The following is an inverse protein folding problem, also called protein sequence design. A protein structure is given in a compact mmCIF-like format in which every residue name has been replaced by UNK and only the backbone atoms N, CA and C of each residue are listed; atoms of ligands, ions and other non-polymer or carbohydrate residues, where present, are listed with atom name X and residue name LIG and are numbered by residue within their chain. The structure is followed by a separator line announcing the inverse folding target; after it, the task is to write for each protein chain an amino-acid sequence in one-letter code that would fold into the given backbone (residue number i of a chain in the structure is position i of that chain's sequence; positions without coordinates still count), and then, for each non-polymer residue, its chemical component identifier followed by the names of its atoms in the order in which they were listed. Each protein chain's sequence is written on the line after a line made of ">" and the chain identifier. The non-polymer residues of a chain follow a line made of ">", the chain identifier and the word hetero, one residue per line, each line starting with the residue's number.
data_IF_644619277405
#
_entry.id   IF_644619277405
#
_cell.length_a   1.000
_cell.length_b   1.000
_cell.length_c   1.000
_cell.angle_alpha   90.00
_cell.angle_beta   90.00
_cell.angle_gamma   90.00
#
_symmetry.space_group_name_H-M   'P 1'
#
loop_
_entity.id
_entity.type
_entity.pdbx_description
1 polymer ?
#
# COMPACT_ATOMS: atom_id res chain seq x y z
N UNK A 1 -39.82 18.69 24.56
CA UNK A 1 -39.02 17.29 24.43
C UNK A 1 -38.35 17.18 23.13
N UNK A 2 -36.99 17.40 23.14
CA UNK A 2 -36.20 17.02 22.19
C UNK A 2 -36.02 15.74 22.07
N UNK A 3 -36.21 14.51 21.25
CA UNK A 3 -35.90 13.57 20.74
C UNK A 3 -34.65 14.01 19.79
N UNK A 4 -33.73 14.12 20.69
CA UNK A 4 -32.16 13.76 20.05
C UNK A 4 -32.40 12.05 19.59
N UNK A 5 -32.64 12.29 18.30
CA UNK A 5 -32.32 11.14 17.45
C UNK A 5 -30.67 10.86 17.72
N UNK A 6 -30.53 9.61 18.37
CA UNK A 6 -29.37 8.73 18.79
C UNK A 6 -29.10 8.39 17.18
N UNK A 7 -28.25 9.43 16.66
CA UNK A 7 -27.46 8.30 15.25
C UNK A 7 -27.53 7.20 15.77
N UNK A 8 -28.08 6.17 15.41
CA UNK A 8 -27.39 4.51 15.30
C UNK A 8 -26.68 4.19 14.50
N UNK A 9 -25.13 4.33 15.13
CA UNK A 9 -24.21 3.55 14.36
C UNK A 9 -24.33 1.97 14.02
N UNK A 10 -24.95 1.55 12.90
CA UNK A 10 -24.54 0.03 12.74
C UNK A 10 -23.58 -0.49 12.12
N UNK A 11 -23.73 -1.56 13.24
CA UNK A 11 -21.45 -2.37 12.90
C UNK A 11 -22.23 -3.38 11.52
N UNK A 12 -21.56 -3.26 10.64
CA UNK A 12 -21.92 -4.40 9.28
C UNK A 12 -20.51 -5.46 9.45
N UNK A 13 -20.66 -6.71 8.96
CA UNK A 13 -19.62 -7.63 8.90
C UNK A 13 -20.30 -8.34 7.54
N UNK A 14 -19.52 -8.42 6.55
CA UNK A 14 -19.38 -9.43 4.62
C UNK A 14 -18.18 -9.99 4.62
N UNK A 15 -18.72 -11.45 4.42
CA UNK A 15 -17.88 -12.29 3.55
C UNK A 15 -17.64 -11.44 2.33
N UNK A 16 -17.13 -12.72 1.54
CA UNK A 16 -16.30 -12.73 0.21
C UNK A 16 -17.59 -13.07 -0.42
N UNK A 17 -18.24 -12.51 -1.74
CA UNK A 17 -18.97 -12.88 -2.58
C UNK A 17 -18.61 -14.42 -3.04
N UNK A 18 -17.55 -14.99 -3.38
CA UNK A 18 -17.27 -16.18 -3.42
C UNK A 18 -16.69 -16.99 -2.20
N UNK A 19 -17.34 -17.23 -1.21
CA UNK A 19 -17.31 -17.95 0.06
C UNK A 19 -16.22 -19.38 -0.17
N UNK A 20 -15.11 -19.44 -0.06
CA UNK A 20 -14.23 -20.63 0.14
C UNK A 20 -13.45 -21.11 1.46
N UNK A 21 -13.30 -21.90 1.56
CA UNK A 21 -13.19 -22.40 3.30
C UNK A 21 -11.78 -21.63 3.10
N UNK A 22 -10.30 -21.42 2.30
CA UNK A 22 -9.27 -20.93 2.40
C UNK A 22 -9.61 -20.47 0.88
N UNK A 23 -7.91 -19.13 1.35
CA UNK A 23 -7.57 -18.21 0.40
C UNK A 23 -6.13 -18.12 0.06
N UNK A 24 -5.81 -18.66 -1.08
CA UNK A 24 -4.42 -18.37 -1.42
C UNK A 24 -3.74 -17.68 -2.22
N UNK A 25 -2.53 -17.49 -2.94
CA UNK A 25 -2.03 -17.12 -3.88
C UNK A 25 -3.36 -16.96 -5.26
N UNK A 26 -3.36 -15.65 -5.73
CA UNK A 26 -3.91 -15.52 -7.22
C UNK A 26 -5.51 -15.26 -6.53
N UNK A 27 -6.07 -15.83 -5.83
CA UNK A 27 -6.81 -15.75 -5.49
C UNK A 27 -7.83 -13.90 -5.49
N UNK A 28 -9.18 -13.91 -5.73
CA UNK A 28 -9.65 -12.32 -5.60
C UNK A 28 -10.87 -12.32 -4.79
N UNK A 29 -10.82 -11.53 -3.75
CA UNK A 29 -11.31 -11.88 -2.52
C UNK A 29 -12.36 -10.69 -2.67
N UNK A 30 -14.12 -10.62 -3.39
CA UNK A 30 -15.14 -9.10 -3.72
C UNK A 30 -15.81 -9.20 -2.55
N UNK A 31 -15.66 -7.99 -1.63
CA UNK A 31 -16.65 -8.00 -0.51
C UNK A 31 -17.59 -6.92 -1.14
N UNK A 32 -18.77 -6.60 -0.71
CA UNK A 32 -20.14 -6.11 -1.48
C UNK A 32 -20.30 -5.39 0.42
N UNK A 33 -20.35 -4.07 -0.24
CA UNK A 33 -20.59 -2.81 1.12
C UNK A 33 -21.71 -2.52 0.45
N UNK A 34 -23.05 -2.56 1.31
CA UNK A 34 -24.36 -2.33 1.15
C UNK A 34 -24.60 -1.76 2.33
N UNK A 35 -25.14 -0.72 2.89
CA UNK A 35 -25.33 0.06 4.10
C UNK A 35 -26.86 0.07 4.23
N UNK A 36 -27.64 -0.83 3.39
CA UNK A 36 -28.84 0.11 3.32
C UNK A 36 -29.39 1.60 2.87
N UNK A 37 -30.73 1.53 2.11
CA UNK A 37 -31.07 2.46 1.87
C UNK A 37 -31.47 3.21 3.19
N UNK A 38 -31.29 5.16 2.70
CA UNK A 38 -31.47 6.03 3.67
C UNK A 38 -30.21 6.06 4.54
N UNK A 39 -29.27 4.94 4.86
CA UNK A 39 -27.91 5.02 4.95
C UNK A 39 -26.46 5.62 4.62
N UNK A 40 -25.65 6.17 5.21
CA UNK A 40 -24.43 6.41 4.59
C UNK A 40 -23.37 5.31 5.47
N UNK A 41 -22.03 5.18 4.39
CA UNK A 41 -21.25 4.30 5.09
C UNK A 41 -20.22 5.59 5.87
N UNK A 42 -19.53 5.08 6.91
CA UNK A 42 -19.01 5.80 7.90
C UNK A 42 -17.16 5.73 7.19
N UNK A 43 -16.73 6.85 6.89
CA UNK A 43 -15.09 6.91 6.25
C UNK A 43 -14.07 6.01 7.29
N UNK A 44 -13.00 5.75 6.85
CA UNK A 44 -12.06 5.58 7.96
C UNK A 44 -12.31 3.89 8.61
N UNK A 45 -13.74 3.29 8.76
CA UNK A 45 -14.27 2.30 9.50
C UNK A 45 -13.94 1.15 8.93
N UNK A 46 -13.56 1.16 7.37
CA UNK A 46 -13.63 -0.35 6.48
C UNK A 46 -12.40 -1.19 7.50
N UNK A 47 -12.22 -2.11 7.51
CA UNK A 47 -11.64 -3.31 8.05
C UNK A 47 -11.67 -4.30 7.18
N UNK A 48 -10.58 -5.13 6.93
CA UNK A 48 -10.91 -6.67 6.66
C UNK A 48 -10.01 -7.33 8.02
N UNK A 49 -10.46 -8.25 8.20
CA UNK A 49 -10.19 -9.46 9.26
C UNK A 49 -10.04 -10.94 8.46
N UNK A 50 -9.45 -11.58 9.37
CA UNK A 50 -9.06 -12.90 8.81
C UNK A 50 -7.94 -13.89 9.65
N UNK A 51 -7.72 -14.84 9.43
CA UNK A 51 -6.86 -15.93 9.95
C UNK A 51 -5.84 -15.77 9.05
N UNK A 52 -4.39 -16.27 9.34
CA UNK A 52 -3.47 -16.63 8.50
C UNK A 52 -2.91 -17.69 8.92
N UNK A 53 -2.66 -18.60 7.68
CA UNK A 53 -1.90 -19.72 8.13
C UNK A 53 -0.61 -19.97 6.89
N UNK A 54 -0.05 -20.45 7.49
CA UNK A 54 1.59 -20.63 6.88
C UNK A 54 1.72 -22.11 6.70
N UNK A 55 1.83 -22.65 5.55
CA UNK A 55 2.14 -24.06 4.97
C UNK A 55 2.99 -24.19 4.42
N UNK A 56 4.22 -24.89 4.79
CA UNK A 56 5.55 -25.45 4.74
C UNK A 56 5.51 -27.12 4.25
N UNK A 57 6.38 -27.77 3.14
CA UNK A 57 6.39 -28.82 2.57
C UNK A 57 7.14 -29.41 3.43
N UNK A 58 6.19 -30.71 4.13
CA UNK A 58 7.23 -31.66 4.92
C UNK A 58 8.73 -32.05 4.43
N UNK A 59 9.07 -31.93 3.03
CA UNK A 59 10.33 -32.39 2.83
C UNK A 59 11.68 -31.39 2.46
N UNK A 60 11.29 -29.95 2.62
CA UNK A 60 12.18 -28.83 3.09
C UNK A 60 12.49 -28.58 4.19
N UNK A 61 13.71 -28.95 4.37
CA UNK A 61 14.79 -28.70 5.38
C UNK A 61 14.75 -27.10 6.24
N UNK A 62 14.13 -26.40 5.61
CA UNK A 62 14.14 -25.09 6.30
C UNK A 62 14.10 -24.90 7.38
N UNK A 63 15.00 -24.19 7.75
CA UNK A 63 15.73 -23.43 9.46
C UNK A 63 15.56 -22.36 9.29
N UNK A 64 14.94 -21.74 8.06
CA UNK A 64 14.47 -20.20 8.00
C UNK A 64 13.69 -19.97 8.67
N UNK A 65 13.13 -19.15 9.47
CA UNK A 65 11.64 -18.27 9.83
C UNK A 65 11.73 -17.61 8.88
N UNK A 66 9.69 -17.54 8.32
CA UNK A 66 9.16 -17.01 7.14
C UNK A 66 8.65 -15.58 7.93
N UNK A 67 8.83 -14.83 7.53
CA UNK A 67 7.86 -13.33 8.02
C UNK A 67 7.04 -12.52 6.66
N UNK A 68 6.55 -11.87 7.09
CA UNK A 68 6.34 -10.78 5.90
C UNK A 68 7.05 -9.37 6.04
N UNK A 69 6.80 -8.75 5.08
CA UNK A 69 7.09 -6.91 4.85
C UNK A 69 7.10 -6.25 6.10
N UNK A 70 7.99 -5.86 7.11
CA UNK A 70 7.81 -5.20 8.63
C UNK A 70 6.99 -4.09 8.41
N UNK A 71 6.89 -2.90 7.24
CA UNK A 71 5.78 -2.00 7.43
C UNK A 71 4.42 -2.67 6.98
N UNK A 72 4.60 -3.80 6.11
CA UNK A 72 3.06 -4.12 4.97
C UNK A 72 2.91 -4.89 6.59
N UNK A 73 3.05 -5.81 7.21
CA UNK A 73 2.35 -6.77 8.16
C UNK A 73 1.19 -7.05 6.72
N UNK A 74 -0.24 -7.42 7.28
CA UNK A 74 -1.37 -8.38 6.83
C UNK A 74 -1.29 -7.79 5.38
N UNK A 75 -1.31 -6.45 5.36
CA UNK A 75 -1.13 -5.92 4.15
C UNK A 75 -0.68 -6.26 2.89
N UNK A 76 0.79 -7.19 3.17
CA UNK A 76 1.60 -8.08 2.07
C UNK A 76 1.17 -8.87 1.55
N UNK A 77 -0.23 -9.76 2.27
CA UNK A 77 -0.96 -10.30 1.37
C UNK A 77 -2.10 -10.18 0.12
N UNK A 78 -1.85 -8.62 0.09
CA UNK A 78 -2.80 -7.89 -1.34
C UNK A 78 -2.06 -7.35 -2.15
N UNK A 79 -1.69 -7.96 -3.14
CA UNK A 79 -1.02 -7.81 -4.34
C UNK A 79 -1.70 -6.22 -4.76
N UNK A 80 -3.13 -6.17 -5.07
CA UNK A 80 -3.83 -4.94 -6.08
C UNK A 80 -5.33 -4.94 -5.06
N UNK A 81 -5.36 -3.76 -4.63
CA UNK A 81 -6.98 -3.39 -3.77
C UNK A 81 -7.71 -2.52 -5.30
N UNK A 82 -8.94 -2.74 -5.64
CA UNK A 82 -9.66 -1.88 -6.19
C UNK A 82 -11.04 -1.55 -5.51
N UNK A 83 -11.74 -0.61 -5.75
CA UNK A 83 -12.77 -0.02 -5.14
C UNK A 83 -13.74 0.11 -6.38
N UNK A 84 -14.73 -0.28 -6.47
CA UNK A 84 -16.20 0.46 -7.53
C UNK A 84 -17.13 0.24 -6.70
N UNK A 85 -18.10 1.26 -7.29
CA UNK A 85 -19.48 2.19 -7.08
C UNK A 85 -20.15 1.45 -8.25
N UNK A 86 -21.87 0.91 -7.87
CA UNK A 86 -22.33 1.27 -8.55
C UNK A 86 -22.89 2.37 -9.48
N UNK A 87 -23.01 3.41 -9.02
CA UNK A 87 -23.29 4.97 -9.68
C UNK A 87 -21.99 5.19 -10.10
N UNK A 88 -20.85 5.34 -9.83
CA UNK A 88 -19.52 6.05 -10.07
C UNK A 88 -18.82 5.44 -10.63
N UNK A 89 -18.83 3.83 -10.98
CA UNK A 89 -17.94 3.04 -11.51
C UNK A 89 -16.83 2.79 -11.12
N UNK A 90 -15.86 2.55 -11.64
CA UNK A 90 -14.07 2.27 -10.90
C UNK A 90 -13.61 3.79 -10.44
N UNK A 91 -13.67 3.98 -8.95
CA UNK A 91 -12.76 4.83 -8.20
C UNK A 91 -11.50 4.63 -7.96
N UNK A 92 -11.07 3.36 -7.99
CA UNK A 92 -9.79 3.61 -7.57
C UNK A 92 -9.17 2.21 -7.84
N UNK A 93 -8.16 2.08 -8.43
CA UNK A 93 -6.96 0.60 -8.72
C UNK A 93 -5.81 0.48 -8.45
N UNK A 94 -5.46 0.19 -7.07
CA UNK A 94 -3.96 0.33 -6.84
C UNK A 94 -3.45 -0.85 -6.73
N UNK A 95 -2.24 -0.85 -8.25
CA UNK A 95 -1.55 -1.97 -8.32
C UNK A 95 -0.56 -2.56 -7.20
N UNK A 96 0.53 -2.92 -6.88
CA UNK A 96 1.74 -3.14 -6.25
C UNK A 96 1.00 -1.95 -4.80
N UNK A 97 -0.02 -2.70 -4.26
CA UNK A 97 -0.29 -2.41 -3.33
C UNK A 97 0.42 -2.25 -1.77
N UNK A 98 1.13 -3.27 -1.65
CA UNK A 98 2.08 -3.63 -0.29
C UNK A 98 3.01 -2.16 -0.38
N UNK A 99 3.52 -2.55 -1.36
CA UNK A 99 4.76 -1.26 -1.56
C UNK A 99 4.07 0.39 -1.36
N UNK A 100 3.15 0.67 -1.69
CA UNK A 100 2.41 1.64 -1.24
C UNK A 100 2.39 1.67 0.07
N UNK A 101 1.71 0.41 0.93
CA UNK A 101 1.54 0.70 2.19
C UNK A 101 2.98 0.90 3.16
N UNK A 102 4.40 0.32 2.35
CA UNK A 102 5.45 0.59 3.02
C UNK A 102 6.12 1.98 2.92
N UNK A 103 5.70 2.09 1.72
CA UNK A 103 5.96 4.14 1.62
C UNK A 103 5.08 4.71 2.97
N UNK A 104 3.50 4.33 2.88
CA UNK A 104 2.99 5.26 3.60
C UNK A 104 3.42 5.15 4.95
N UNK A 105 3.80 4.00 5.21
CA UNK A 105 4.31 3.84 6.97
C UNK A 105 5.30 4.31 7.31
N UNK A 106 6.49 3.74 6.07
CA UNK A 106 7.90 5.02 6.16
C UNK A 106 7.63 6.07 6.21
N UNK A 107 6.85 7.02 5.69
CA UNK A 107 6.42 8.58 5.93
C UNK A 107 5.53 8.77 7.15
N UNK A 108 5.00 7.65 7.79
CA UNK A 108 3.54 8.20 8.53
C UNK A 108 3.56 7.76 9.92
N UNK A 109 4.30 6.35 10.05
CA UNK A 109 4.38 5.84 11.44
C UNK A 109 5.13 6.39 12.36
N UNK A 110 4.93 6.52 13.36
CA UNK A 110 6.19 7.14 14.24
C UNK A 110 6.93 5.93 14.88
N UNK A 111 8.10 6.34 14.99
CA UNK A 111 9.02 5.19 15.45
C UNK A 111 8.40 4.52 17.04
N UNK A 112 7.61 3.54 16.08
CA UNK A 112 7.64 1.85 16.79
C UNK A 112 7.06 2.29 18.27
N UNK A 113 6.22 2.57 18.75
CA UNK A 113 5.48 1.07 19.62
C UNK A 113 5.00 -0.12 19.05
N UNK A 114 5.69 -0.72 19.20
CA UNK A 114 5.86 -2.11 19.54
C UNK A 114 4.65 -3.02 20.00
N UNK A 115 4.03 -1.99 21.27
CA UNK A 115 3.20 -2.38 22.18
C UNK A 115 2.20 -1.60 21.45
N UNK A 116 2.10 -0.72 19.93
CA UNK A 116 0.46 -0.24 19.18
C UNK A 116 -0.44 -1.33 19.09
N UNK A 117 -1.23 -1.42 19.84
CA UNK A 117 -2.65 -2.47 19.20
C UNK A 117 -2.55 -2.78 17.93
N UNK A 118 -2.63 -1.54 17.01
CA UNK A 118 -3.20 -1.39 15.79
C UNK A 118 -1.62 -2.38 14.80
N UNK A 119 -0.42 -2.17 15.49
CA UNK A 119 0.64 -2.79 14.77
C UNK A 119 0.84 -4.29 14.74
N UNK A 120 0.17 -4.46 16.01
CA UNK A 120 -0.02 -6.29 16.81
C UNK A 120 -1.12 -6.61 15.76
N UNK A 121 -2.80 -6.30 15.53
CA UNK A 121 -3.41 -6.47 14.61
C UNK A 121 -2.98 -6.49 13.45
N UNK A 122 -2.44 -5.15 12.80
CA UNK A 122 -1.81 -5.61 11.23
C UNK A 122 -0.96 -6.32 11.42
N UNK A 123 -0.19 -7.35 12.19
CA UNK A 123 1.12 -7.92 11.85
C UNK A 123 2.23 -7.31 11.66
N UNK A 124 2.33 -5.97 11.58
CA UNK A 124 3.24 -5.22 11.58
C UNK A 124 4.85 -5.63 12.22
N UNK A 125 5.53 -5.96 11.89
CA UNK A 125 7.12 -6.04 12.44
C UNK A 125 8.17 -4.83 12.84
N UNK A 126 7.87 -4.19 14.02
CA UNK A 126 8.93 -3.15 13.98
C UNK A 126 10.35 -3.07 13.98
N UNK A 127 10.99 -2.10 13.48
CA UNK A 127 12.35 -2.33 13.10
C UNK A 127 13.29 -2.25 14.20
N UNK A 128 13.24 -2.64 14.93
CA UNK A 128 14.56 -3.57 15.81
C UNK A 128 14.97 -4.86 15.30
N UNK A 129 15.92 -5.02 14.64
CA UNK A 129 16.75 -5.75 13.71
C UNK A 129 17.54 -6.40 14.41
N UNK A 130 17.11 -6.86 16.32
CA UNK A 130 17.81 -7.99 16.48
C UNK A 130 18.08 -9.20 15.72
N UNK A 131 19.06 -9.59 15.28
CA UNK A 131 19.90 -10.37 13.96
C UNK A 131 18.91 -11.38 14.03
N UNK A 132 17.94 -12.10 14.54
CA UNK A 132 16.95 -13.08 14.58
C UNK A 132 15.75 -12.83 14.49
N UNK A 133 14.92 -12.04 15.03
CA UNK A 133 13.36 -12.03 15.39
C UNK A 133 12.76 -10.64 14.60
N UNK A 134 12.55 -11.11 13.48
CA UNK A 134 11.69 -10.31 12.53
C UNK A 134 10.18 -10.03 12.90
N UNK A 135 9.86 -10.69 13.35
CA UNK A 135 8.43 -10.38 13.51
C UNK A 135 8.35 -10.78 15.24
N UNK A 136 7.77 -9.70 16.08
CA UNK A 136 7.12 -10.24 17.21
C UNK A 136 5.93 -10.80 17.47
N UNK A 137 5.82 -12.06 17.95
CA UNK A 137 4.79 -13.04 17.97
C UNK A 137 4.32 -13.95 16.87
N UNK A 138 4.67 -13.44 16.07
CA UNK A 138 4.45 -14.00 14.43
C UNK A 138 5.12 -15.17 13.59
N UNK A 139 6.09 -15.47 14.21
CA UNK A 139 7.06 -16.22 13.78
C UNK A 139 6.59 -18.12 13.78
N UNK A 140 5.97 -18.41 12.63
CA UNK A 140 5.43 -19.94 12.91
C UNK A 140 6.79 -20.44 13.15
N UNK A 141 6.90 -20.59 14.54
CA UNK A 141 8.36 -21.74 14.85
C UNK A 141 7.83 -23.05 13.97
N UNK A 142 8.71 -23.24 12.65
CA UNK A 142 8.36 -24.66 12.35
C UNK A 142 9.39 -25.46 12.69
N UNK A 143 8.73 -26.05 13.34
CA UNK A 143 10.47 -27.55 14.16
C UNK A 143 9.90 -28.64 12.88
N UNK A 144 11.33 -28.65 12.69
CA UNK A 144 11.68 -29.54 11.95
C UNK A 144 10.90 -30.97 11.83
N UNK A 145 10.23 -31.51 10.75
CA UNK A 145 9.48 -32.54 10.33
C UNK A 145 8.00 -32.63 10.92
N UNK A 146 7.36 -31.36 11.35
CA UNK A 146 6.05 -31.87 11.25
C UNK A 146 5.57 -30.03 10.21
N UNK A 147 4.42 -29.88 9.68
CA UNK A 147 3.80 -29.11 9.19
C UNK A 147 3.01 -28.53 10.26
N UNK A 148 3.51 -27.39 11.12
CA UNK A 148 3.19 -27.17 11.69
C UNK A 148 1.69 -25.74 11.29
N UNK A 149 0.51 -25.47 11.35
CA UNK A 149 -0.31 -24.70 10.62
C UNK A 149 -0.83 -23.96 12.17
N UNK A 150 -0.10 -22.73 12.08
CA UNK A 150 -0.34 -22.09 13.41
C UNK A 150 -1.40 -21.01 12.60
N UNK A 151 -2.84 -20.74 13.03
CA UNK A 151 -3.86 -19.86 12.91
C UNK A 151 -3.34 -18.42 13.76
N UNK A 152 -3.05 -17.25 12.70
CA UNK A 152 -3.03 -15.94 13.56
C UNK A 152 -3.76 -15.21 12.86
N UNK A 153 -4.47 -14.66 14.01
CA UNK A 153 -5.70 -13.73 14.01
C UNK A 153 -5.09 -12.36 13.28
N UNK A 154 -5.30 -11.51 12.23
CA UNK A 154 -5.15 -10.19 11.76
C UNK A 154 -6.28 -9.79 11.48
N UNK A 155 -5.91 -8.08 11.42
CA UNK A 155 -7.47 -6.92 11.33
C UNK A 155 -6.62 -6.15 10.67
N UNK A 156 -6.48 -5.98 9.50
CA UNK A 156 -5.87 -4.25 8.93
C UNK A 156 -7.46 -3.50 8.38
N UNK A 157 -6.59 -2.37 8.23
CA UNK A 157 -7.55 -1.36 7.83
C UNK A 157 -6.65 -0.56 6.16
N UNK A 158 -8.05 -1.15 5.02
CA UNK A 158 -6.94 -0.27 3.25
C UNK A 158 -7.49 0.80 3.87
N UNK A 159 -6.11 0.99 2.72
CA UNK A 159 -5.50 2.42 2.72
C UNK A 159 -5.98 2.72 1.06
N UNK A 160 -7.75 2.81 1.24
CA UNK A 160 -8.38 2.92 -0.03
C UNK A 160 -8.80 4.44 0.09
N UNK A 161 -9.65 4.94 -1.04
CA UNK A 161 -10.12 6.23 -0.93
C UNK A 161 -11.45 6.26 -0.18
N UNK A 162 -12.43 5.00 0.26
CA UNK A 162 -13.09 5.16 0.87
C UNK A 162 -13.13 5.37 2.67
N UNK A 163 -11.65 4.74 3.00
CA UNK A 163 -10.94 5.08 4.31
C UNK A 163 -10.56 6.68 4.44
N UNK A 164 -10.51 7.18 3.12
CA UNK A 164 -9.46 9.04 3.21
C UNK A 164 -10.67 9.91 2.82
N UNK A 165 -12.10 9.27 2.58
CA UNK A 165 -13.37 10.15 2.36
C UNK A 165 -13.45 11.54 3.42
N UNK A 166 -13.75 12.30 2.90
CA UNK A 166 -13.77 13.85 4.00
C UNK A 166 -14.77 14.10 4.84
N UNK A 167 -15.70 12.96 4.51
CA UNK A 167 -17.57 12.90 4.83
C UNK A 167 -17.91 11.32 4.52
N UNK A 168 -19.16 11.20 5.24
CA UNK A 168 -19.88 10.51 5.10
C UNK A 168 -20.61 9.66 3.83
N UNK A 169 -20.68 8.56 3.54
CA UNK A 169 -20.83 8.28 1.75
C UNK A 169 -22.31 7.49 2.22
N UNK A 170 -23.35 8.67 1.59
CA UNK A 170 -24.92 8.25 1.33
C UNK A 170 -24.77 6.81 0.12
N UNK A 171 -25.81 5.70 0.62
CA UNK A 171 -25.68 4.77 -1.01
C UNK A 171 -26.36 5.20 -1.47
N UNK A 172 -27.64 6.65 -1.73
CA UNK A 172 -28.07 6.78 -2.60
C UNK A 172 -26.84 7.93 -3.60
N UNK A 173 -26.02 7.92 -3.31
CA UNK A 173 -24.82 8.36 -4.56
C UNK A 173 -24.10 7.59 -4.67
N UNK A 174 -23.60 6.28 -3.77
CA UNK A 174 -22.49 5.42 -4.13
C UNK A 174 -22.91 4.02 -4.87
N UNK A 175 -24.42 3.84 -4.46
CA UNK A 175 -24.66 2.54 -4.54
C UNK A 175 -24.09 1.50 -3.85
N UNK A 176 -24.02 0.35 -4.27
CA UNK A 176 -23.66 -1.04 -4.14
C UNK A 176 -21.92 -0.50 -3.98
N UNK A 177 -21.00 -0.71 -3.18
CA UNK A 177 -19.27 -0.61 -3.42
C UNK A 177 -19.02 -1.94 -3.26
N UNK A 178 -18.77 -2.50 -4.32
CA UNK A 178 -17.82 -3.33 -4.38
C UNK A 178 -16.08 -2.68 -3.64
N UNK A 179 -15.70 -3.55 -2.67
CA UNK A 179 -13.61 -4.00 -2.82
C UNK A 179 -13.45 -4.92 -3.15
N UNK A 180 -12.62 -5.12 -4.01
CA UNK A 180 -11.91 -5.98 -4.10
C UNK A 180 -10.35 -6.24 -4.09
N UNK A 181 -10.14 -7.52 -3.36
CA UNK A 181 -8.89 -7.90 -2.63
C UNK A 181 -8.21 -8.98 -3.89
N UNK A 182 -7.21 -8.67 -4.61
CA UNK A 182 -5.93 -9.36 -5.16
C UNK A 182 -5.24 -10.16 -4.68
N UNK A 183 -5.04 -11.42 -4.57
CA UNK A 183 -4.36 -11.69 -3.03
C UNK A 183 -2.55 -12.40 -4.26
N UNK A 184 -1.65 -11.71 -3.25
CA UNK A 184 -0.18 -11.51 -3.63
C UNK A 184 0.28 -13.11 -3.70
N UNK A 185 0.91 -13.26 -4.05
CA UNK A 185 2.51 -14.20 -4.93
C UNK A 185 2.67 -14.77 -3.16
N UNK A 186 2.87 -15.86 -3.46
CA UNK A 186 3.65 -16.83 -1.85
C UNK A 186 5.01 -16.06 -1.81
N UNK A 187 5.56 -15.85 -2.62
CA UNK A 187 7.11 -15.48 -2.82
C UNK A 187 7.00 -13.62 -2.43
N UNK A 188 5.77 -13.13 -3.05
CA UNK A 188 6.02 -11.67 -2.92
C UNK A 188 5.23 -11.43 -1.25
N UNK A 189 4.73 -11.80 -0.50
CA UNK A 189 3.51 -11.80 0.54
C UNK A 189 4.78 -12.41 1.67
N UNK A 190 5.67 -13.45 1.92
CA UNK A 190 6.33 -14.02 2.37
C UNK A 190 7.63 -14.35 1.85
N UNK A 191 9.19 -13.89 3.09
CA UNK A 191 10.61 -13.82 2.80
C UNK A 191 11.02 -14.26 4.15
N UNK A 192 12.06 -15.03 4.13
CA UNK A 192 12.85 -15.80 5.04
C UNK A 192 14.46 -16.32 4.47
N UNK A 193 14.96 -16.73 5.53
CA UNK A 193 16.30 -16.48 5.40
C UNK A 193 16.81 -17.71 4.13
N UNK A 194 16.39 -18.68 3.78
CA UNK A 194 15.79 -20.21 3.14
C UNK A 194 15.50 -19.03 1.75
N UNK A 195 15.84 -20.36 0.56
CA UNK A 195 15.24 -20.14 -1.12
C UNK A 195 14.37 -21.01 -1.05
N UNK A 196 13.31 -21.51 0.42
CA UNK A 196 12.66 -22.32 -0.03
C UNK A 196 11.09 -21.88 -0.87
N UNK A 197 10.83 -21.68 -1.69
CA UNK A 197 9.50 -21.82 -2.79
C UNK A 197 8.17 -22.33 -2.19
N UNK A 198 8.30 -23.45 -1.13
CA UNK A 198 7.38 -24.22 -1.30
C UNK A 198 6.52 -24.07 0.06
N UNK A 199 6.77 -22.77 0.92
CA UNK A 199 6.23 -22.20 1.72
C UNK A 199 5.10 -21.64 1.01
N UNK A 200 3.55 -21.83 1.58
CA UNK A 200 2.62 -21.27 1.25
C UNK A 200 1.55 -20.52 2.13
N UNK A 201 0.84 -19.34 1.54
CA UNK A 201 0.06 -19.07 3.12
C UNK A 201 -1.41 -19.43 2.84
N UNK A 202 -2.38 -19.41 3.27
CA UNK A 202 -3.46 -19.62 2.96
C UNK A 202 -4.60 -18.64 4.16
N UNK A 203 -5.43 -18.21 3.72
CA UNK A 203 -6.15 -17.09 4.62
C UNK A 203 -7.55 -17.34 4.99
N UNK A 204 -8.12 -17.78 5.80
CA UNK A 204 -9.41 -18.03 6.26
C UNK A 204 -9.86 -17.40 7.18
N UNK A 205 -11.27 -17.41 7.23
CA UNK A 205 -12.57 -16.75 7.89
C UNK A 205 -12.39 -15.11 7.61
N UNK A 206 -12.14 -15.03 6.06
CA UNK A 206 -11.99 -13.51 5.69
C UNK A 206 -13.41 -12.60 5.81
N UNK A 207 -13.82 -11.60 5.97
CA UNK A 207 -14.47 -10.73 6.28
C UNK A 207 -13.95 -8.78 6.81
N UNK A 208 -15.55 -8.61 5.66
CA UNK A 208 -14.92 -6.74 5.58
C UNK A 208 -15.99 -6.46 6.98
N UNK A 209 -15.60 -5.56 7.68
CA UNK A 209 -16.29 -4.78 9.12
C UNK A 209 -16.23 -3.47 8.13
N UNK A 210 -17.19 -2.75 8.60
CA UNK A 210 -17.35 -1.04 8.54
C UNK A 210 -19.17 -0.59 9.36
N UNK A 211 -19.12 0.61 9.40
CA UNK A 211 -19.94 0.97 9.74
C UNK A 211 -20.64 1.93 8.75
N UNK A 212 -22.23 2.11 9.30
CA UNK A 212 -22.84 3.16 8.70
C UNK A 212 -23.82 3.74 9.85
N UNK A 213 -24.10 4.86 9.23
CA UNK A 213 -25.03 5.86 10.30
C UNK A 213 -26.26 6.61 9.10
N UNK A 214 -26.97 6.83 10.03
CA UNK A 214 -28.14 7.60 8.92
C UNK A 214 -27.93 8.76 8.32
N UNK A 215 -28.36 8.68 7.23
CA UNK A 215 -27.87 9.74 6.01
C UNK A 215 -28.68 11.13 6.32
N UNK A 216 -27.73 12.26 6.75
CA UNK A 216 -27.78 13.26 6.61
C UNK A 216 -28.26 14.43 5.88
N UNK A 217 -28.49 13.53 4.61
CA UNK A 217 -29.16 14.23 3.71
C UNK A 217 -28.53 15.40 2.89
N UNK A 218 -27.05 15.50 3.46
CA UNK A 218 -26.14 16.66 2.80
C UNK A 218 -25.56 16.65 1.23
N UNK A 219 -25.89 17.56 0.53
CA UNK A 219 -25.79 17.36 -0.63
C UNK A 219 -24.41 17.82 -1.18
N UNK A 220 -23.75 18.45 -0.56
CA UNK A 220 -22.26 18.59 -0.22
C UNK A 220 -21.58 17.34 -1.08
N UNK A 221 -20.28 17.71 -2.17
CA UNK A 221 -19.44 16.81 -2.74
C UNK A 221 -18.67 16.14 -1.51
N UNK A 222 -18.83 14.75 -1.52
CA UNK A 222 -17.55 14.01 -0.56
C UNK A 222 -16.22 14.05 -2.10
N UNK A 223 -15.35 14.09 -1.05
CA UNK A 223 -13.86 14.87 -1.73
C UNK A 223 -13.08 13.36 -0.88
N UNK A 224 -12.39 12.39 -1.63
CA UNK A 224 -11.65 11.53 -1.11
C UNK A 224 -10.03 11.68 -2.25
N UNK A 225 -9.13 11.10 -1.05
CA UNK A 225 -7.54 10.50 -1.61
C UNK A 225 -7.88 9.79 -2.54
N UNK A 226 -7.22 9.47 -3.77
CA UNK A 226 -7.51 8.50 -4.69
C UNK A 226 -5.63 8.48 -5.35
N UNK A 227 -5.13 7.21 -5.40
CA UNK A 227 -3.84 6.87 -5.45
C UNK A 227 -3.61 5.92 -6.66
N UNK A 228 -3.00 6.56 -8.18
CA UNK A 228 -3.00 5.84 -8.99
C UNK A 228 -1.15 5.68 -9.29
N UNK A 229 -1.02 3.99 -9.51
CA UNK A 229 0.75 3.84 -9.68
C UNK A 229 0.91 3.42 -11.71
N UNK A 230 2.28 3.65 -11.57
CA UNK A 230 2.51 3.16 -12.96
C UNK A 230 3.56 2.46 -12.57
N UNK A 231 4.22 1.46 -13.05
CA UNK A 231 5.11 0.46 -12.91
C UNK A 231 6.21 0.61 -14.11
N UNK A 232 7.55 0.90 -13.86
CA UNK A 232 8.56 1.11 -15.16
C UNK A 232 9.56 0.33 -14.73
N UNK A 233 10.56 0.14 -15.89
CA UNK A 233 11.78 -0.02 -15.20
C UNK A 233 13.51 0.79 -15.64
N UNK A 234 14.17 0.75 -15.16
CA UNK A 234 15.71 1.68 -15.47
C UNK A 234 16.36 0.08 -15.72
N UNK A 235 17.09 0.61 -16.92
CA UNK A 235 18.00 -0.42 -17.50
C UNK A 235 19.10 -0.17 -18.22
N UNK A 236 19.47 1.24 -17.38
CA UNK A 236 20.60 2.34 -17.84
C UNK A 236 20.99 3.04 -16.91
N UNK A 237 22.38 3.49 -16.84
CA UNK A 237 22.11 4.79 -15.83
C UNK A 237 22.08 6.25 -16.09
N UNK A 238 21.03 6.36 -17.17
CA UNK A 238 20.22 7.18 -17.28
C UNK A 238 19.10 6.82 -17.97
N UNK A 239 17.70 7.16 -17.37
CA UNK A 239 16.34 6.44 -17.41
C UNK A 239 15.04 7.81 -17.72
N UNK A 240 14.12 8.07 -18.51
CA UNK A 240 13.44 8.69 -18.96
C UNK A 240 12.27 7.84 -18.63
N UNK A 241 10.95 7.93 -17.18
CA UNK A 241 10.45 7.36 -16.95
C UNK A 241 9.15 8.33 -17.34
N UNK A 242 8.08 8.41 -18.09
CA UNK A 242 7.35 9.22 -18.11
C UNK A 242 5.98 8.54 -17.98
N UNK A 243 4.43 8.98 -17.59
CA UNK A 243 3.68 8.62 -17.03
C UNK A 243 2.43 9.89 -17.50
N UNK A 244 1.54 8.92 -17.53
CA UNK A 244 0.16 10.06 -17.79
C UNK A 244 -0.74 9.11 -16.86
N UNK A 245 -1.47 10.08 -16.43
CA UNK A 245 -2.57 9.44 -15.38
C UNK A 245 -4.19 9.92 -15.85
N UNK A 246 -5.05 9.68 -15.26
CA UNK A 246 -5.99 10.46 -15.91
C UNK A 246 -6.70 11.16 -15.02
N UNK A 247 -6.30 11.96 -14.18
CA UNK A 247 -6.56 12.91 -12.92
C UNK A 247 -5.94 13.87 -12.54
N UNK A 248 -6.19 15.20 -11.71
CA UNK A 248 -5.68 15.98 -11.20
C UNK A 248 -4.62 15.43 -10.25
N UNK A 249 -3.50 15.61 -10.24
CA UNK A 249 -2.70 15.05 -9.17
C UNK A 249 -1.89 16.28 -8.50
N UNK A 250 -1.92 16.03 -7.06
CA UNK A 250 -1.32 16.98 -6.51
C UNK A 250 0.22 16.77 -5.84
N UNK A 251 0.83 15.31 -6.25
CA UNK A 251 2.20 14.92 -5.52
C UNK A 251 2.34 13.41 -6.40
N UNK A 252 3.76 13.29 -6.33
CA UNK A 252 3.97 12.45 -6.31
C UNK A 252 4.71 11.69 -5.84
N UNK A 253 5.09 10.31 -5.56
CA UNK A 253 5.93 9.75 -4.96
C UNK A 253 6.60 8.20 -5.41
N UNK A 254 8.18 8.20 -5.58
CA UNK A 254 8.58 6.98 -6.48
C UNK A 254 9.29 6.32 -5.44
N UNK A 255 9.52 4.97 -5.85
CA UNK A 255 10.34 3.88 -4.92
C UNK A 255 10.55 3.11 -5.93
N UNK A 256 11.60 1.99 -5.90
CA UNK A 256 12.72 1.27 -6.93
C UNK A 256 12.75 0.21 -5.78
N UNK A 257 13.63 -1.08 -6.39
CA UNK A 257 14.11 -2.57 -5.83
C UNK A 257 13.99 -2.65 -7.16
N UNK A 258 15.64 -3.34 -6.67
CA UNK A 258 16.35 -4.53 -7.85
C UNK A 258 15.66 -5.77 -8.51
N UNK A 259 15.63 -5.76 -9.29
CA UNK A 259 14.18 -6.55 -10.28
C UNK A 259 14.63 -8.37 -9.36
N UNK A 260 16.53 -8.72 -9.17
CA UNK A 260 16.22 -9.51 -8.38
C UNK A 260 16.35 -9.91 -6.87
N UNK A 261 15.54 -8.90 -6.85
CA UNK A 261 14.97 -8.69 -4.93
C UNK A 261 13.20 -8.67 -4.88
N UNK A 262 12.85 -9.03 -6.12
CA UNK A 262 11.02 -8.73 -6.29
C UNK A 262 11.01 -9.98 -6.20
N UNK A 263 10.25 -10.87 -5.75
CA UNK A 263 9.22 -11.88 -5.98
C UNK A 263 10.32 -13.20 -5.69
N UNK A 264 11.32 -12.84 -4.84
CA UNK A 264 12.48 -13.95 -4.44
C UNK A 264 12.29 -14.28 -2.83
N UNK A 265 12.36 -15.35 -2.53
CA UNK A 265 11.74 -15.95 -1.28
C UNK A 265 13.06 -15.23 -0.38
N UNK A 266 13.86 -14.81 -0.53
CA UNK A 266 14.96 -14.57 0.73
C UNK A 266 14.95 -13.02 0.72
N UNK A 267 14.31 -12.26 0.29
CA UNK A 267 14.32 -10.38 -0.06
C UNK A 267 12.32 -10.43 0.12
N UNK A 268 12.68 -8.86 1.02
CA UNK A 268 11.19 -8.63 1.07
C UNK A 268 11.45 -7.67 -0.28
N UNK A 269 10.57 -8.08 -1.07
CA UNK A 269 9.72 -7.90 -2.47
C UNK A 269 9.38 -6.23 -2.04
N UNK A 270 9.47 -5.73 -0.94
CA UNK A 270 8.35 -4.73 -1.48
C UNK A 270 9.26 -3.12 -0.56
N UNK A 271 10.59 -3.72 0.02
CA UNK A 271 11.86 -3.19 0.18
C UNK A 271 11.63 -1.42 -0.25
N UNK A 272 12.06 -0.13 -0.01
CA UNK A 272 12.46 0.46 -0.52
C UNK A 272 13.48 1.04 -0.54
N UNK A 273 14.36 0.37 -1.84
CA UNK A 273 15.84 0.62 -2.15
C UNK A 273 16.37 1.81 -2.70
N UNK A 274 17.41 1.73 -2.53
CA UNK A 274 18.18 3.33 -3.45
C UNK A 274 18.37 3.02 -4.47
N UNK A 275 18.63 4.04 -5.27
CA UNK A 275 19.90 3.88 -6.69
C UNK A 275 21.24 3.91 -6.08
N UNK A 276 22.05 2.71 -6.78
CA UNK A 276 23.25 3.11 -6.34
C UNK A 276 24.10 4.20 -6.97
N UNK A 277 24.87 5.19 -6.63
CA UNK A 277 25.12 6.47 -6.86
C UNK A 277 24.21 7.25 -7.77
N UNK A 278 23.54 7.57 -7.34
CA UNK A 278 22.25 8.65 -7.97
C UNK A 278 22.66 9.60 -7.78
N UNK A 279 22.90 10.21 -8.58
CA UNK A 279 23.62 11.74 -9.10
C UNK A 279 23.05 12.97 -9.26
N UNK A 280 21.96 12.80 -9.99
CA UNK A 280 20.45 13.88 -10.33
C UNK A 280 19.30 12.97 -10.68
N UNK A 281 18.44 13.97 -10.29
CA UNK A 281 16.68 13.69 -10.38
C UNK A 281 16.12 14.78 -10.75
N UNK A 282 15.73 14.80 -12.38
CA UNK A 282 14.86 15.71 -12.62
C UNK A 282 13.49 15.38 -12.66
N UNK A 283 12.58 16.16 -12.67
CA UNK A 283 11.22 16.23 -12.68
C UNK A 283 10.54 17.18 -14.10
N UNK A 284 10.19 16.82 -14.85
CA UNK A 284 9.61 17.61 -15.68
C UNK A 284 8.13 17.63 -16.09
N UNK A 285 7.44 18.47 -16.44
CA UNK A 285 6.32 18.33 -16.97
C UNK A 285 5.81 18.88 -18.22
N UNK A 286 5.32 18.30 -18.90
CA UNK A 286 5.11 18.87 -20.49
C UNK A 286 3.44 19.03 -20.61
N UNK A 287 3.34 20.30 -20.89
CA UNK A 287 2.04 20.79 -21.48
C UNK A 287 1.69 20.89 -23.16
N UNK A 288 0.99 20.63 -23.29
CA UNK A 288 0.85 20.65 -24.82
C UNK A 288 0.85 21.79 -25.38
N UNK A 289 1.05 23.33 -24.60
CA UNK A 289 1.24 24.45 -25.17
C UNK A 289 2.68 24.67 -25.10
N UNK A 290 3.75 24.38 -24.72
CA UNK A 290 5.13 24.65 -24.86
C UNK A 290 5.72 25.00 -23.28
N UNK A 291 4.72 24.58 -21.85
CA UNK A 291 6.16 25.19 -20.68
C UNK A 291 6.43 23.86 -20.16
N UNK A 292 7.66 23.98 -20.18
CA UNK A 292 8.76 23.07 -19.59
C UNK A 292 9.22 23.66 -17.94
N UNK A 293 8.46 22.83 -17.07
CA UNK A 293 8.53 23.16 -15.75
C UNK A 293 9.34 22.07 -15.48
N UNK A 294 10.63 22.53 -15.11
CA UNK A 294 12.20 21.44 -14.66
C UNK A 294 12.56 21.44 -13.59
N UNK A 295 12.27 20.83 -12.60
CA UNK A 295 12.94 21.16 -10.72
C UNK A 295 13.77 20.07 -10.72
N UNK A 296 15.10 20.07 -11.43
CA UNK A 296 16.15 19.42 -10.90
C UNK A 296 16.99 19.34 -9.98
N UNK A 297 17.66 17.97 -9.00
CA UNK A 297 17.94 17.88 -7.65
C UNK A 297 18.70 16.74 -7.99
N UNK A 298 20.30 17.52 -7.12
CA UNK A 298 21.32 17.07 -6.85
C UNK A 298 21.57 16.76 -5.64
N UNK A 299 21.45 17.18 -4.55
CA UNK A 299 21.23 17.08 -3.28
C UNK A 299 20.39 16.09 -2.54
N UNK A 300 21.07 14.84 -1.80
CA UNK A 300 20.36 13.75 -1.17
C UNK A 300 19.54 14.86 -0.25
N UNK A 301 19.57 15.72 0.60
CA UNK A 301 18.92 16.45 1.71
C UNK A 301 17.66 17.02 0.94
N UNK A 302 17.89 17.37 -0.05
CA UNK A 302 16.84 18.11 -0.99
C UNK A 302 15.91 17.03 -1.25
N UNK A 303 16.43 15.77 -1.76
CA UNK A 303 15.34 14.54 -2.64
C UNK A 303 14.55 14.11 -1.18
N UNK A 304 15.41 14.18 -0.04
CA UNK A 304 14.35 13.18 1.07
C UNK A 304 13.13 14.68 1.64
N UNK A 305 13.74 15.64 1.33
CA UNK A 305 12.46 16.86 2.12
C UNK A 305 11.33 16.83 1.04
N UNK A 306 11.58 16.76 -0.14
CA UNK A 306 10.86 16.61 -1.51
C UNK A 306 9.67 15.27 -1.19
N UNK A 307 10.47 14.32 -1.00
CA UNK A 307 9.71 13.28 -0.43
C UNK A 307 8.62 13.35 0.86
N UNK A 308 9.59 14.09 1.19
CA UNK A 308 8.67 14.01 2.59
C UNK A 308 7.35 14.99 2.32
N UNK A 309 7.40 15.70 1.80
CA UNK A 309 6.24 16.80 1.29
C UNK A 309 5.48 16.36 0.15
N UNK A 310 6.04 15.91 -0.58
CA UNK A 310 4.88 15.01 -1.41
C UNK A 310 4.15 13.78 -0.77
N UNK A 311 4.75 13.20 0.32
CA UNK A 311 4.22 12.11 1.61
C UNK A 311 2.86 13.11 2.19
N UNK A 312 3.24 14.54 2.30
CA UNK A 312 2.28 15.23 3.20
C UNK A 312 1.91 15.03 4.62
N UNK A 313 3.41 14.11 4.86
CA UNK A 313 3.70 13.85 6.12
C UNK A 313 4.49 14.64 6.81
N UNK A 314 4.34 16.24 7.20
CA UNK A 314 5.21 16.35 8.02
C UNK A 314 5.59 16.68 9.57
N UNK A 315 4.47 16.22 10.19
CA UNK A 315 4.43 15.86 11.59
C UNK A 315 4.81 14.81 12.50
N UNK A 316 5.34 13.65 11.99
CA UNK A 316 5.45 12.65 12.38
C UNK A 316 6.53 11.59 11.27
N UNK A 317 7.07 12.15 10.42
CA UNK A 317 8.52 11.66 9.16
C UNK A 317 9.72 10.63 10.22
N UNK A 318 9.22 9.19 9.86
CA UNK A 318 9.97 7.95 10.58
C UNK A 318 11.47 7.77 9.46
N UNK A 319 11.36 9.10 7.91
CA UNK A 319 12.35 9.04 7.21
C UNK A 319 13.97 9.64 7.74
N UNK A 320 14.41 9.04 8.26
CA UNK A 320 16.06 9.87 9.02
C UNK A 320 16.86 9.91 7.36
N UNK A 321 17.50 11.01 7.48
CA UNK A 321 18.66 10.92 6.45
C UNK A 321 19.31 9.65 6.45
N UNK A 322 19.82 8.91 7.12
CA UNK A 322 20.84 8.29 7.78
C UNK A 322 19.64 6.48 6.83
N UNK A 323 18.70 6.20 7.76
CA UNK A 323 17.54 5.22 7.15
C UNK A 323 17.27 5.76 5.21
N UNK A 324 17.63 6.54 4.77
CA UNK A 324 17.40 7.12 3.20
C UNK A 324 18.54 7.04 2.85
N UNK A 325 20.23 7.30 3.51
CA UNK A 325 20.89 6.70 2.81
C UNK A 325 21.30 5.28 3.04
N UNK A 326 21.14 4.85 3.76
CA UNK A 326 21.39 2.92 3.84
C UNK A 326 20.47 2.23 3.44
N UNK A 327 19.38 2.65 2.75
CA UNK A 327 18.81 2.04 1.25
C UNK A 327 17.83 1.11 1.91
N UNK A 328 17.64 1.85 3.14
CA UNK A 328 16.43 1.29 3.80
C UNK A 328 14.74 1.95 3.67
N UNK A 329 14.80 3.37 3.37
CA UNK A 329 13.83 3.75 3.45
C UNK A 329 13.39 5.03 2.71
N UNK A 330 14.22 4.63 1.54
CA UNK A 330 14.54 5.08 0.00
C UNK A 330 13.09 5.73 -0.62
N UNK A 331 12.52 6.87 -1.02
CA UNK A 331 12.01 7.51 -1.73
C UNK A 331 11.93 8.71 -2.35
N UNK A 332 12.15 8.50 -3.76
CA UNK A 332 11.63 9.73 -4.45
C UNK A 332 10.39 10.54 -4.45
N UNK A 333 9.98 12.45 -4.39
CA UNK A 333 9.15 12.74 -4.38
C UNK A 333 9.22 13.94 -5.11
N UNK A 334 7.96 14.66 -5.41
CA UNK A 334 7.24 15.87 -5.59
C UNK A 334 6.28 16.18 -5.35
N UNK A 335 6.16 16.98 -4.51
CA UNK A 335 4.17 17.97 -3.97
C UNK A 335 4.74 18.92 -5.69
N UNK A 336 3.19 19.12 -6.04
CA UNK A 336 3.59 19.80 -7.29
C UNK A 336 3.16 21.10 -6.95
N UNK A 337 2.84 21.32 -5.68
CA UNK A 337 2.45 23.11 -5.09
C UNK A 337 0.72 23.47 -5.81
N UNK A 338 0.56 23.35 -6.90
CA UNK A 338 -0.37 23.46 -7.31
C UNK A 338 -1.14 22.36 -7.83
N UNK A 339 -2.24 21.72 -7.85
CA UNK A 339 -2.76 20.59 -8.84
C UNK A 339 -2.49 20.52 -10.42
N UNK A 340 -1.53 19.33 -10.68
CA UNK A 340 -1.79 19.46 -12.14
C UNK A 340 -2.12 18.31 -13.19
N UNK A 341 -2.93 18.82 -13.88
CA UNK A 341 -4.07 18.05 -14.98
C UNK A 341 -3.10 16.87 -15.47
N UNK A 342 -2.85 15.72 -15.16
CA UNK A 342 -1.77 14.35 -16.02
C UNK A 342 -2.58 13.93 -16.68
N UNK A 343 -4.25 14.10 -17.28
CA UNK A 343 -4.85 14.06 -17.93
C UNK A 343 -4.72 14.53 -19.43
N UNK A 344 -4.26 15.33 -19.19
CA UNK A 344 -3.41 16.45 -20.25
C UNK A 344 -2.16 16.22 -20.25
N UNK A 345 -1.58 16.82 -19.74
CA UNK A 345 0.25 16.59 -19.04
C UNK A 345 0.85 15.38 -19.42
N UNK A 346 1.88 15.27 -19.42
CA UNK A 346 3.19 14.56 -19.01
C UNK A 346 3.97 14.80 -17.90
N UNK A 347 4.47 13.79 -16.91
CA UNK A 347 4.66 13.62 -16.11
C UNK A 347 6.29 12.89 -16.50
N UNK A 348 7.54 13.72 -16.46
CA UNK A 348 8.58 12.65 -16.89
C UNK A 348 9.60 13.23 -15.30
N UNK A 349 9.99 11.64 -15.14
CA UNK A 349 11.46 11.69 -14.02
C UNK A 349 12.65 11.05 -15.40
N UNK A 350 13.21 11.87 -14.86
CA UNK A 350 14.72 11.89 -15.32
C UNK A 350 15.74 11.49 -14.14
N UNK A 351 16.65 10.36 -14.36
CA UNK A 351 17.45 9.96 -13.18
C UNK A 351 18.86 9.36 -13.72
N UNK A 352 19.70 10.41 -12.99
CA UNK A 352 21.18 10.06 -13.66
C UNK A 352 21.51 9.27 -12.55
N UNK A 353 21.94 8.32 -12.78
CA UNK A 353 22.66 6.84 -11.56
C UNK A 353 24.41 6.95 -11.90
N UNK A 354 25.08 6.24 -11.24
CA UNK A 354 26.27 6.29 -10.95
C UNK A 354 26.57 5.02 -12.30
N UNK A 355 27.59 4.12 -12.84
CA UNK A 355 28.16 3.59 -13.31
C UNK A 355 27.83 1.82 -13.14
N UNK A 356 27.36 1.60 -12.15
CA UNK A 356 27.25 0.06 -11.16
C UNK A 356 25.36 -0.36 -11.81
N UNK A 357 24.63 0.55 -12.20
CA UNK A 357 22.98 0.05 -12.27
C UNK A 357 23.39 -0.62 -13.43
N UNK A 358 24.06 -2.08 -13.33
CA UNK A 358 24.37 -2.89 -14.09
C UNK A 358 22.82 -4.10 -14.30
N UNK A 359 22.21 -3.73 -13.18
CA UNK A 359 21.29 -4.58 -13.18
C UNK A 359 19.72 -3.88 -13.42
N UNK A 360 18.97 -4.46 -14.20
CA UNK A 360 17.53 -4.00 -14.17
C UNK A 360 16.72 -3.41 -12.38
N UNK A 361 16.19 -2.09 -12.40
CA UNK A 361 15.90 -1.56 -11.40
C UNK A 361 14.00 -1.51 -11.69
N UNK A 362 13.47 -1.97 -11.17
CA UNK A 362 11.83 -1.61 -10.80
C UNK A 362 11.43 -0.16 -9.96
N UNK A 363 10.18 0.68 -11.09
CA UNK A 363 10.42 2.12 -10.79
C UNK A 363 9.00 1.94 -10.54
N UNK A 364 8.00 2.19 -9.74
CA UNK A 364 6.96 2.63 -8.69
C UNK A 364 6.56 3.99 -8.57
N UNK A 365 5.71 4.40 -9.32
CA UNK A 365 5.38 5.83 -8.75
C UNK A 365 4.20 5.79 -8.85
N UNK A 366 3.91 6.62 -7.38
CA UNK A 366 2.09 6.79 -7.27
C UNK A 366 2.06 7.99 -6.90
N UNK A 367 0.90 8.45 -7.89
CA UNK A 367 0.47 9.90 -7.81
C UNK A 367 -0.81 9.95 -6.89
N UNK A 368 -0.96 11.00 -6.09
CA UNK A 368 -1.83 11.36 -5.14
C UNK A 368 -2.71 12.37 -6.01
N UNK A 369 -3.96 11.75 -5.77
CA UNK A 369 -4.83 12.90 -6.61
C UNK A 369 -6.40 13.00 -5.78
N UNK A 370 -7.32 14.12 -5.84
CA UNK A 370 -8.28 14.34 -5.35
C UNK A 370 -9.69 13.37 -6.70
N UNK A 371 -10.76 12.55 -5.85
CA UNK A 371 -11.75 12.42 -6.67
C UNK A 371 -12.87 13.25 -5.62
N UNK A 372 -14.11 13.25 -6.18
CA UNK A 372 -14.76 13.82 -5.82
C UNK A 372 -16.52 13.36 -6.11
N UNK A 373 -17.14 12.74 -5.55
CA UNK A 373 -18.57 12.03 -5.77
C UNK A 373 -19.77 12.96 -5.48
#
# INVERSE_FOLDING_TARGET
>A
MNNDLVQRVLYHSVQPQSVQATYGEYNSCDFLINVGEGRSLLPGTIRITGELRVNEALNTRSTGKRTFAPNCGAHAFCDSISVQTQNQGLLENLQNYPRYVNMDATASLATLDMLDSRNQCELRATLQKTSTDYCLGVTPTLTTGTAVTENIDFSFKPLVCLNKADRDMPMARTGTITLQLNLARNMSALFGESQDAATTYELVNLKCHYKSIMDSQNPAPINMGVVYNVKSNILSTTASISANVPAVCDSVAISFIQNQHENVPVYDSHSLESLVNLAEVQYIFNDQTNSLITYNITDQTEMLERAVDAMRNTSHNQVSMDKFRANQSFILGLNFEDAVDLSKNRFTCQIQSGVDNVRPVNVFMYFFARASI
#
